data_IF_269835667711
#
_entry.id   IF_269835667711
#
_cell.length_a   1.000
_cell.length_b   1.000
_cell.length_c   1.000
_cell.angle_alpha   90.00
_cell.angle_beta   90.00
_cell.angle_gamma   90.00
#
_symmetry.space_group_name_H-M   'P 1'
#
loop_
_entity.id
_entity.type
_entity.pdbx_description
1 polymer ?
#
# COMPACT_ATOMS: atom_id res chain seq x y z
N UNK A 1 -58.94 -55.64 11.03
CA UNK A 1 -58.79 -56.57 9.98
C UNK A 1 -58.84 -54.92 8.72
N UNK A 2 -58.06 -54.65 8.18
CA UNK A 2 -58.32 -53.70 6.93
C UNK A 2 -58.40 -52.30 7.34
N UNK A 3 -56.60 -51.57 6.79
CA UNK A 3 -56.59 -51.17 5.68
C UNK A 3 -57.51 -50.07 5.01
N UNK A 4 -56.80 -48.71 4.92
CA UNK A 4 -56.33 -48.23 4.19
C UNK A 4 -57.55 -47.17 2.99
N UNK A 5 -57.67 -46.23 2.10
CA UNK A 5 -56.41 -45.46 1.40
C UNK A 5 -56.81 -44.25 0.93
N UNK A 6 -56.03 -43.67 0.64
CA UNK A 6 -55.71 -42.15 0.41
C UNK A 6 -56.54 -41.33 -1.37
N UNK A 7 -56.12 -40.52 -1.34
CA UNK A 7 -56.13 -40.07 -2.29
C UNK A 7 -57.35 -39.02 -3.32
N UNK A 8 -57.74 -37.69 -3.59
CA UNK A 8 -56.73 -36.81 -4.55
C UNK A 8 -57.00 -35.31 -4.57
N UNK A 9 -56.38 -34.88 -4.71
CA UNK A 9 -55.44 -33.51 -5.73
C UNK A 9 -56.80 -32.52 -6.33
N UNK A 10 -55.59 -31.57 -6.56
CA UNK A 10 -55.86 -29.91 -7.09
C UNK A 10 -56.98 -28.98 -6.37
N UNK A 11 -56.17 -27.57 -7.39
CA UNK A 11 -56.39 -26.41 -6.94
C UNK A 11 -55.51 -25.38 -7.25
N UNK A 12 -54.03 -25.19 -7.33
CA UNK A 12 -53.35 -23.84 -7.52
C UNK A 12 -53.36 -23.21 -8.95
N UNK A 13 -53.43 -21.92 -8.53
CA UNK A 13 -53.28 -20.60 -9.47
C UNK A 13 -53.88 -19.51 -8.96
N UNK A 14 -53.31 -18.54 -9.25
CA UNK A 14 -53.24 -16.63 -8.99
C UNK A 14 -52.79 -16.43 -7.62
N UNK A 15 -51.99 -15.86 -7.02
CA UNK A 15 -51.18 -14.62 -7.21
C UNK A 15 -49.88 -14.20 -7.96
N UNK A 16 -49.70 -14.27 -8.92
CA UNK A 16 -48.48 -13.70 -9.12
C UNK A 16 -48.63 -12.59 -9.57
N UNK A 17 -47.99 -11.25 -8.99
CA UNK A 17 -48.49 -10.01 -9.19
C UNK A 17 -48.33 -8.66 -8.46
N UNK A 18 -48.29 -9.11 -7.08
CA UNK A 18 -48.70 -7.30 -6.42
C UNK A 18 -46.73 -7.29 -5.71
N UNK A 19 -45.86 -8.09 -6.17
CA UNK A 19 -44.35 -7.11 -6.07
C UNK A 19 -43.57 -6.23 -6.86
N UNK A 20 -44.30 -5.53 -7.98
CA UNK A 20 -43.91 -4.58 -8.50
C UNK A 20 -44.20 -3.35 -7.87
N UNK A 21 -45.31 -3.28 -7.45
CA UNK A 21 -45.85 -1.59 -6.70
C UNK A 21 -45.48 -1.32 -5.68
N UNK A 22 -44.79 -2.02 -4.75
CA UNK A 22 -44.68 -2.02 -3.34
C UNK A 22 -42.63 -1.12 -3.19
N UNK A 23 -42.23 -1.22 -4.60
CA UNK A 23 -41.25 -0.31 -5.05
C UNK A 23 -41.17 1.16 -4.88
N UNK A 24 -41.95 1.60 -3.94
CA UNK A 24 -41.88 3.12 -3.28
C UNK A 24 -39.73 3.09 -2.82
N UNK A 25 -39.67 4.74 -3.87
CA UNK A 25 -37.95 4.45 -3.78
C UNK A 25 -37.68 5.16 -2.35
N UNK A 26 -37.29 4.18 -1.56
CA UNK A 26 -36.68 4.31 0.17
C UNK A 26 -35.85 5.72 0.30
N UNK A 27 -35.99 6.34 0.92
CA UNK A 27 -35.02 7.73 0.66
C UNK A 27 -33.67 7.35 1.38
N UNK A 28 -32.51 7.75 0.89
CA UNK A 28 -31.22 7.05 0.45
C UNK A 28 -30.34 7.97 2.27
N UNK A 29 -30.54 6.93 3.10
CA UNK A 29 -29.62 7.25 3.86
C UNK A 29 -28.24 8.31 3.63
N UNK A 30 -27.96 9.25 3.63
CA UNK A 30 -26.70 9.98 3.04
C UNK A 30 -26.29 10.84 4.65
N UNK A 31 -26.38 10.27 6.00
CA UNK A 31 -26.23 11.41 7.49
C UNK A 31 -25.19 10.49 8.06
N UNK A 32 -23.44 10.43 7.33
CA UNK A 32 -22.71 10.31 8.18
C UNK A 32 -21.29 10.41 7.27
N UNK A 33 -21.62 11.22 6.33
CA UNK A 33 -20.51 11.35 5.81
C UNK A 33 -20.25 12.72 4.87
N UNK A 34 -20.57 14.16 5.42
CA UNK A 34 -20.91 14.78 5.10
C UNK A 34 -19.70 16.00 5.86
N UNK A 35 -18.58 15.66 6.75
CA UNK A 35 -18.05 16.31 7.73
C UNK A 35 -16.67 16.92 7.02
N UNK A 36 -15.98 15.62 6.37
CA UNK A 36 -14.61 15.42 5.95
C UNK A 36 -14.94 16.03 4.18
N UNK A 37 -15.90 15.42 4.00
CA UNK A 37 -15.90 17.00 2.41
C UNK A 37 -16.09 18.15 2.47
N UNK A 38 -16.73 18.64 3.62
CA UNK A 38 -16.55 19.88 3.72
C UNK A 38 -15.23 20.55 4.28
N UNK A 39 -14.24 19.83 5.16
CA UNK A 39 -13.12 20.34 5.26
C UNK A 39 -12.39 20.70 3.92
N UNK A 40 -12.49 19.16 3.25
CA UNK A 40 -11.76 19.09 1.81
C UNK A 40 -12.11 20.07 0.97
N UNK A 41 -13.25 20.41 0.65
CA UNK A 41 -14.16 21.50 0.03
C UNK A 41 -13.82 23.21 0.55
N UNK A 42 -13.97 22.96 1.75
CA UNK A 42 -13.11 24.91 2.48
C UNK A 42 -11.69 24.75 2.14
N UNK A 43 -10.81 23.89 2.37
CA UNK A 43 -9.31 23.87 1.66
C UNK A 43 -9.54 23.96 0.19
N UNK A 44 -9.94 23.06 -0.46
CA UNK A 44 -9.88 23.41 -1.89
C UNK A 44 -10.31 24.77 -2.72
N UNK A 45 -11.41 25.60 -2.11
CA UNK A 45 -11.79 26.93 -2.16
C UNK A 45 -10.91 28.00 -1.98
N UNK A 46 -10.32 28.00 -0.48
CA UNK A 46 -9.52 28.84 -0.03
C UNK A 46 -8.06 28.94 -0.72
N UNK A 47 -7.50 27.69 -1.51
CA UNK A 47 -6.37 27.63 -2.18
C UNK A 47 -7.05 28.31 -3.32
N UNK A 48 -8.07 28.25 -4.34
CA UNK A 48 -8.16 28.74 -5.41
C UNK A 48 -8.28 30.19 -5.07
N UNK A 49 -8.98 30.38 -3.74
CA UNK A 49 -8.84 32.13 -3.83
C UNK A 49 -7.45 32.95 -3.75
N UNK A 50 -6.56 32.03 -2.93
CA UNK A 50 -5.55 32.43 -2.72
C UNK A 50 -4.59 32.71 -4.27
N UNK A 51 -5.00 31.38 -4.85
CA UNK A 51 -4.47 32.03 -6.42
C UNK A 51 -5.03 32.59 -7.04
N UNK A 52 -6.20 33.39 -6.90
CA UNK A 52 -6.40 33.89 -8.13
C UNK A 52 -6.25 35.59 -7.14
N UNK A 53 -6.19 35.64 -6.13
CA UNK A 53 -5.54 36.90 -5.54
C UNK A 53 -3.91 37.21 -5.81
N UNK A 54 -3.26 35.93 -5.74
CA UNK A 54 -1.94 36.11 -6.54
C UNK A 54 -1.82 36.12 -8.33
N UNK A 55 -2.87 36.01 -8.63
CA UNK A 55 -2.44 36.15 -10.54
C UNK A 55 -2.92 38.24 -10.13
N UNK A 56 -3.91 38.09 -9.69
CA UNK A 56 -4.33 39.48 -9.48
C UNK A 56 -3.08 40.62 -9.33
N UNK A 57 -2.42 40.42 -8.50
CA UNK A 57 -1.55 40.80 -7.98
C UNK A 57 -0.46 40.95 -8.85
N UNK A 58 -0.16 39.80 -9.38
CA UNK A 58 0.84 39.74 -10.07
C UNK A 58 0.19 40.70 -11.59
N UNK A 59 -0.67 40.76 -11.91
CA UNK A 59 -0.91 41.32 -12.95
C UNK A 59 -1.21 42.79 -13.01
N UNK A 60 -1.92 43.20 -11.48
CA UNK A 60 -1.74 44.57 -11.65
C UNK A 60 -0.16 45.35 -11.13
N UNK A 61 0.87 44.31 -10.54
CA UNK A 61 2.24 44.65 -10.59
C UNK A 61 2.80 44.50 -12.16
N UNK A 62 2.20 43.74 -13.18
CA UNK A 62 2.52 43.94 -14.72
C UNK A 62 2.25 45.37 -15.09
N UNK A 63 0.92 45.42 -15.01
CA UNK A 63 0.63 47.01 -15.49
C UNK A 63 0.99 48.35 -14.97
N UNK A 64 0.93 47.82 -13.33
CA UNK A 64 1.81 49.24 -12.78
C UNK A 64 3.18 49.28 -13.39
N UNK A 65 4.24 48.31 -13.88
CA UNK A 65 5.36 48.17 -14.48
C UNK A 65 5.64 49.12 -15.70
N UNK A 66 4.35 48.98 -16.52
CA UNK A 66 4.01 49.28 -17.89
C UNK A 66 3.77 50.88 -17.80
N UNK A 67 3.31 51.27 -16.21
CA UNK A 67 2.98 52.60 -16.35
C UNK A 67 4.16 53.49 -15.62
N UNK A 68 5.27 52.31 -15.29
CA UNK A 68 6.73 52.95 -14.70
C UNK A 68 7.25 52.95 -16.16
N UNK A 69 7.28 52.49 -17.21
CA UNK A 69 8.47 52.50 -18.18
C UNK A 69 7.92 53.70 -19.23
N UNK A 70 7.00 54.25 -19.30
CA UNK A 70 6.54 55.48 -20.01
C UNK A 70 7.12 56.78 -19.44
N UNK A 71 8.31 56.82 -19.19
CA UNK A 71 9.12 58.02 -18.03
C UNK A 71 10.78 57.93 -18.57
N UNK A 72 11.21 56.99 -19.11
CA UNK A 72 13.01 58.05 -19.81
C UNK A 72 12.89 57.53 -20.89
N UNK A 73 13.20 58.58 -22.27
CA UNK A 73 13.81 57.87 -23.02
C UNK A 73 15.34 58.67 -23.50
N UNK A 74 16.24 58.45 -23.91
CA UNK A 74 17.48 58.57 -24.13
C UNK A 74 18.29 57.63 -24.38
N UNK A 75 18.98 56.85 -25.82
CA UNK A 75 19.87 57.12 -26.69
C UNK A 75 21.26 55.95 -26.54
N UNK A 76 20.48 55.32 -27.53
CA UNK A 76 22.31 54.51 -28.10
C UNK A 76 22.74 53.34 -27.86
N UNK A 77 23.47 52.15 -28.57
CA UNK A 77 22.88 51.77 -29.77
C UNK A 77 24.37 50.05 -29.52
N UNK A 78 23.95 48.74 -30.20
CA UNK A 78 24.49 48.04 -30.62
C UNK A 78 24.68 46.32 -30.21
N UNK A 79 24.72 45.75 -30.96
CA UNK A 79 25.07 44.55 -31.07
C UNK A 79 23.74 43.26 -31.27
N UNK A 80 23.70 43.43 -32.23
CA UNK A 80 23.33 42.19 -33.19
C UNK A 80 23.52 40.37 -32.59
N UNK A 81 22.11 39.91 -32.95
CA UNK A 81 21.96 38.71 -33.03
C UNK A 81 22.06 37.30 -34.04
N UNK A 82 21.83 36.34 -33.66
CA UNK A 82 21.29 35.26 -35.06
C UNK A 82 22.18 34.45 -35.69
N UNK A 83 21.75 32.85 -35.27
CA UNK A 83 21.19 32.07 -35.67
C UNK A 83 21.72 31.08 -36.58
N UNK A 84 22.62 30.20 -36.51
CA UNK A 84 21.87 28.37 -36.43
C UNK A 84 21.10 27.54 -37.71
N UNK A 85 21.91 27.13 -38.04
CA UNK A 85 21.30 25.80 -38.73
C UNK A 85 22.23 24.56 -39.12
N UNK A 86 21.84 22.94 -38.56
CA UNK A 86 22.54 21.67 -39.22
C UNK A 86 22.20 21.71 -40.67
N UNK A 87 22.25 20.16 -40.90
CA UNK A 87 23.12 18.81 -40.77
C UNK A 87 23.67 18.73 -42.24
N UNK A 88 24.70 17.62 -42.05
CA UNK A 88 24.22 16.03 -42.63
C UNK A 88 25.40 15.29 -42.86
N UNK A 89 25.46 13.63 -42.32
CA UNK A 89 25.74 12.46 -43.12
C UNK A 89 27.30 12.22 -43.63
N UNK A 90 27.20 11.24 -42.87
CA UNK A 90 28.36 9.66 -43.96
C UNK A 90 29.47 9.60 -44.03
N UNK A 91 29.99 8.54 -43.42
CA UNK A 91 30.81 7.31 -44.31
C UNK A 91 32.23 7.33 -43.86
N UNK A 92 32.72 5.95 -43.15
CA UNK A 92 33.51 5.03 -43.55
C UNK A 92 34.99 4.68 -43.40
N UNK A 93 35.44 3.32 -43.44
CA UNK A 93 36.85 2.84 -43.40
C UNK A 93 37.15 2.62 -41.92
N UNK A 94 37.99 1.82 -41.62
CA UNK A 94 38.91 0.85 -41.10
C UNK A 94 39.72 0.61 -42.32
N UNK A 95 41.24 -0.19 -42.18
CA UNK A 95 41.72 -0.50 -40.36
C UNK A 95 43.25 -0.03 -40.64
N UNK A 96 43.76 -1.05 -40.14
CA UNK A 96 45.07 -2.12 -39.85
C UNK A 96 46.71 -1.32 -39.58
N UNK A 97 46.99 -2.37 -38.32
CA UNK A 97 48.50 -2.05 -38.01
C UNK A 97 49.10 -2.02 -36.61
N UNK A 98 49.15 -2.63 -36.33
CA UNK A 98 50.19 -3.60 -36.05
C UNK A 98 51.34 -3.28 -35.13
N UNK A 99 51.87 -3.97 -34.14
CA UNK A 99 53.28 -4.71 -33.58
C UNK A 99 53.93 -3.27 -33.11
N UNK A 100 54.77 -4.03 -31.71
CA UNK A 100 55.42 -4.99 -30.99
C UNK A 100 55.92 -4.82 -30.06
N UNK A 101 56.02 -5.38 -28.88
CA UNK A 101 57.53 -5.18 -27.69
C UNK A 101 58.20 -4.58 -27.30
N UNK A 102 58.22 -4.69 -25.84
CA UNK A 102 59.33 -5.48 -25.31
C UNK A 102 59.82 -4.89 -23.45
N UNK A 103 59.14 -6.16 -22.72
CA UNK A 103 60.14 -6.15 -21.98
C UNK A 103 60.93 -5.89 -20.89
N UNK A 104 60.96 -6.09 -19.78
CA UNK A 104 61.85 -6.38 -18.64
C UNK A 104 61.54 -5.03 -17.62
N UNK A 105 61.91 -4.91 -15.92
CA UNK A 105 62.22 -6.26 -15.42
C UNK A 105 62.08 -5.40 -14.04
N UNK A 106 62.09 -6.34 -13.17
CA UNK A 106 61.33 -5.70 -11.30
C UNK A 106 63.00 -5.03 -10.91
N UNK A 107 62.53 -4.22 -9.76
CA UNK A 107 63.24 -3.99 -8.39
C UNK A 107 62.57 -3.13 -7.34
N UNK A 108 62.57 -3.77 -6.25
CA UNK A 108 61.91 -2.88 -5.04
C UNK A 108 62.28 -1.87 -4.25
N UNK A 109 61.40 -1.05 -4.15
CA UNK A 109 61.06 -0.22 -2.88
C UNK A 109 61.97 0.57 -2.00
N UNK A 110 61.79 1.33 -1.10
CA UNK A 110 61.42 2.38 -0.98
C UNK A 110 62.23 3.82 -0.36
N UNK A 111 61.73 5.19 -0.47
CA UNK A 111 62.25 6.82 0.67
C UNK A 111 61.63 7.50 0.39
N UNK A 112 61.07 8.38 1.62
CA UNK A 112 60.29 9.43 1.87
C UNK A 112 61.15 10.43 1.55
N UNK A 113 60.40 11.59 0.90
CA UNK A 113 60.46 12.96 1.43
C UNK A 113 59.67 14.40 0.47
N UNK A 114 58.21 14.91 0.63
CA UNK A 114 58.14 16.56 0.63
C UNK A 114 58.02 16.73 -1.45
N UNK A 115 57.01 17.68 -1.73
CA UNK A 115 56.30 18.70 -0.86
C UNK A 115 55.39 19.31 -2.05
N UNK A 116 54.25 19.47 -2.23
CA UNK A 116 53.01 20.80 -2.58
C UNK A 116 53.35 20.88 -3.96
N UNK A 117 52.19 20.35 -4.92
CA UNK A 117 51.39 21.11 -4.91
C UNK A 117 50.41 20.35 -6.04
N UNK A 118 49.26 20.39 -5.50
CA UNK A 118 47.63 19.89 -6.59
C UNK A 118 46.49 20.64 -5.93
N UNK A 119 45.82 21.65 -6.61
CA UNK A 119 44.72 21.77 -6.38
C UNK A 119 44.13 22.76 -7.24
N UNK A 120 43.56 21.82 -7.84
CA UNK A 120 41.73 21.92 -8.61
C UNK A 120 41.13 20.57 -9.28
N UNK A 121 40.09 19.94 -8.04
CA UNK A 121 38.98 19.26 -8.57
C UNK A 121 38.57 18.52 -7.18
N UNK A 122 38.03 19.36 -6.61
CA UNK A 122 37.51 19.12 -5.41
C UNK A 122 36.12 19.89 -5.25
N UNK A 123 35.37 19.95 -5.97
CA UNK A 123 33.95 20.43 -5.82
C UNK A 123 32.63 20.29 -6.72
N UNK A 124 32.70 18.60 -6.37
CA UNK A 124 31.46 18.04 -6.62
C UNK A 124 31.13 16.70 -6.27
N UNK A 125 31.14 16.55 -4.59
CA UNK A 125 30.79 14.92 -4.71
C UNK A 125 30.61 15.27 -2.96
N UNK A 126 30.60 16.12 -2.61
CA UNK A 126 30.09 16.29 -1.21
C UNK A 126 28.32 16.39 -0.55
N UNK A 127 27.70 16.32 -1.49
CA UNK A 127 26.23 16.67 -1.11
C UNK A 127 25.16 15.70 -2.19
N UNK A 128 25.77 14.50 -2.43
CA UNK A 128 25.08 12.98 -2.91
C UNK A 128 25.58 11.83 -2.16
N UNK A 129 26.59 12.05 -1.01
CA UNK A 129 26.93 10.93 -0.57
C UNK A 129 26.00 10.88 1.09
N UNK A 130 25.08 12.20 1.40
CA UNK A 130 24.34 12.17 2.61
C UNK A 130 23.00 11.47 2.66
N UNK A 131 22.96 10.72 1.62
CA UNK A 131 21.84 10.26 1.15
C UNK A 131 21.70 8.51 0.72
N UNK A 132 22.75 8.07 0.94
CA UNK A 132 23.06 6.66 0.94
C UNK A 132 22.94 5.85 2.57
N UNK A 133 22.65 6.37 3.25
CA UNK A 133 22.63 5.27 4.74
C UNK A 133 21.06 5.20 5.26
N UNK A 134 20.03 5.40 4.35
CA UNK A 134 18.27 5.53 4.39
C UNK A 134 17.84 4.95 3.75
N UNK A 135 18.29 3.48 2.82
CA UNK A 135 17.22 2.64 1.99
C UNK A 135 16.91 1.65 3.54
N UNK A 136 16.20 2.79 4.10
CA UNK A 136 15.04 2.46 5.89
C UNK A 136 14.50 1.01 4.82
N UNK A 137 15.14 -0.21 5.64
CA UNK A 137 14.66 -1.75 4.97
C UNK A 137 13.29 -1.53 5.85
N UNK A 138 11.84 -0.83 4.66
CA UNK A 138 10.23 -0.91 5.12
C UNK A 138 9.94 -2.32 6.26
N UNK A 139 9.57 -2.09 7.05
CA UNK A 139 9.06 -3.63 7.68
C UNK A 139 8.14 -4.11 6.68
N UNK A 140 8.15 -5.73 7.00
CA UNK A 140 7.39 -6.43 5.94
C UNK A 140 6.15 -6.07 5.65
N UNK A 141 5.25 -5.38 6.88
CA UNK A 141 3.75 -4.96 7.05
C UNK A 141 3.80 -3.97 6.30
N UNK A 142 4.18 -2.70 5.94
CA UNK A 142 4.09 -1.57 5.21
C UNK A 142 3.41 -1.50 3.55
N UNK A 143 4.17 -2.71 3.18
CA UNK A 143 3.44 -3.43 1.41
C UNK A 143 2.30 -3.87 1.64
N UNK A 144 1.33 -3.52 0.51
CA UNK A 144 0.35 -4.08 0.34
C UNK A 144 0.16 -5.53 0.30
N UNK A 145 1.00 -6.13 -1.22
CA UNK A 145 1.09 -7.40 -0.69
C UNK A 145 1.66 -8.14 0.57
N UNK A 146 0.97 -9.18 0.96
CA UNK A 146 2.16 -9.80 1.86
C UNK A 146 3.09 -10.43 1.55
N UNK A 147 3.91 -10.60 2.24
CA UNK A 147 5.64 -11.18 2.37
C UNK A 147 5.66 -12.49 1.68
N UNK A 148 6.46 -13.04 0.93
CA UNK A 148 6.46 -14.31 -0.13
C UNK A 148 6.90 -15.21 1.03
N UNK A 149 7.55 -15.09 2.07
CA UNK A 149 8.09 -15.92 3.18
C UNK A 149 7.43 -17.42 3.74
N UNK A 150 6.38 -17.32 3.72
CA UNK A 150 5.24 -18.17 4.90
C UNK A 150 4.43 -18.53 3.33
N UNK A 151 4.05 -19.67 3.40
CA UNK A 151 2.94 -20.43 2.45
C UNK A 151 2.10 -21.34 3.03
N UNK A 152 1.23 -20.85 3.18
CA UNK A 152 0.35 -21.59 4.20
C UNK A 152 -0.51 -23.01 3.61
N UNK A 153 -0.35 -23.96 4.14
CA UNK A 153 -1.12 -25.07 3.53
C UNK A 153 -2.50 -25.75 4.16
N UNK A 154 -2.68 -25.11 5.51
CA UNK A 154 -4.16 -25.56 5.68
C UNK A 154 -4.63 -24.84 6.63
N UNK A 155 -6.19 -24.24 6.57
CA UNK A 155 -6.67 -24.09 7.85
C UNK A 155 -7.88 -24.76 8.15
N UNK A 156 -7.84 -24.51 9.30
CA UNK A 156 -8.91 -25.31 10.88
C UNK A 156 -9.39 -24.08 11.51
N UNK A 157 -10.99 -23.79 11.03
CA UNK A 157 -11.21 -22.61 11.13
C UNK A 157 -12.87 -23.38 12.14
N UNK A 158 -12.97 -22.63 13.41
CA UNK A 158 -13.79 -22.83 14.27
C UNK A 158 -14.21 -21.24 14.70
N UNK A 159 -15.56 -20.99 14.40
CA UNK A 159 -16.59 -20.39 14.56
C UNK A 159 -17.57 -20.25 15.42
N UNK A 160 -18.04 -19.33 16.40
CA UNK A 160 -19.55 -19.58 17.65
C UNK A 160 -19.96 -18.01 17.32
N UNK A 161 -21.14 -18.03 16.91
CA UNK A 161 -21.82 -17.07 16.23
C UNK A 161 -22.94 -16.47 17.47
N UNK A 162 -23.35 -15.50 18.13
CA UNK A 162 -23.87 -15.00 18.96
C UNK A 162 -25.00 -14.13 18.58
N UNK A 163 -26.38 -14.08 18.18
CA UNK A 163 -27.13 -13.19 17.46
C UNK A 163 -27.96 -12.82 18.20
N UNK A 164 -27.71 -12.84 19.87
CA UNK A 164 -28.57 -11.72 20.73
C UNK A 164 -27.48 -10.31 20.65
N UNK A 165 -26.77 -10.43 20.93
CA UNK A 165 -25.98 -9.18 20.62
C UNK A 165 -24.58 -8.99 19.33
N UNK A 166 -24.90 -9.69 18.41
CA UNK A 166 -24.70 -10.02 17.13
C UNK A 166 -23.18 -9.94 17.25
N UNK A 167 -22.20 -10.88 17.57
CA UNK A 167 -21.17 -10.90 17.42
C UNK A 167 -20.58 -12.37 17.45
N UNK A 168 -19.21 -12.74 17.06
CA UNK A 168 -18.81 -13.97 16.78
C UNK A 168 -17.58 -13.86 17.52
N UNK A 169 -17.03 -15.07 17.80
CA UNK A 169 -15.74 -15.65 18.88
C UNK A 169 -15.46 -17.01 17.63
N UNK A 170 -13.95 -16.80 17.50
CA UNK A 170 -13.26 -17.88 17.02
C UNK A 170 -12.24 -18.49 16.98
N UNK A 171 -11.70 -19.46 16.48
CA UNK A 171 -10.17 -20.04 16.89
C UNK A 171 -9.78 -20.64 14.93
N UNK A 172 -8.82 -20.14 14.82
CA UNK A 172 -8.62 -20.48 13.37
C UNK A 172 -6.74 -21.04 13.86
N UNK A 173 -6.59 -22.32 13.04
CA UNK A 173 -5.52 -23.19 13.30
C UNK A 173 -5.09 -23.11 11.88
N UNK A 174 -3.52 -22.54 11.31
CA UNK A 174 -3.27 -22.19 10.24
C UNK A 174 -1.90 -23.12 10.64
N UNK A 175 -2.01 -24.18 9.65
CA UNK A 175 -0.59 -24.62 9.10
C UNK A 175 0.18 -24.16 8.22
N UNK A 176 1.54 -23.70 8.51
CA UNK A 176 1.90 -22.97 7.55
C UNK A 176 3.38 -23.29 7.31
N UNK A 177 4.17 -23.04 6.01
CA UNK A 177 5.28 -23.56 5.56
C UNK A 177 6.21 -22.60 5.72
N UNK A 178 7.45 -22.26 6.07
CA UNK A 178 8.66 -21.25 6.21
C UNK A 178 9.04 -21.48 4.52
N UNK A 179 9.29 -20.77 3.96
CA UNK A 179 9.96 -20.77 2.42
C UNK A 179 11.18 -20.14 2.87
N UNK A 180 11.63 -19.11 3.65
CA UNK A 180 12.33 -18.52 4.02
C UNK A 180 12.77 -17.51 5.28
N UNK A 181 13.59 -18.34 5.91
CA UNK A 181 13.87 -17.50 7.39
C UNK A 181 13.28 -16.14 7.59
N UNK A 182 12.59 -16.40 9.01
CA UNK A 182 11.67 -14.87 8.76
C UNK A 182 10.93 -15.08 10.27
N UNK A 183 11.63 -13.74 10.91
CA UNK A 183 10.70 -13.51 12.68
C UNK A 183 9.20 -13.20 12.53
N UNK A 184 8.68 -12.67 11.12
CA UNK A 184 7.52 -12.06 11.28
C UNK A 184 6.68 -13.16 10.59
N UNK A 185 5.26 -13.05 11.12
CA UNK A 185 4.23 -13.31 10.36
C UNK A 185 3.11 -12.50 10.20
N UNK A 186 2.87 -12.12 8.70
CA UNK A 186 2.07 -11.22 8.22
C UNK A 186 1.16 -11.93 8.36
N UNK A 187 -0.18 -11.99 8.33
CA UNK A 187 -1.91 -11.93 7.42
C UNK A 187 -2.52 -10.89 7.42
N UNK A 188 -3.59 -11.24 6.48
CA UNK A 188 -4.68 -9.84 6.39
C UNK A 188 -5.72 -10.28 7.70
N UNK A 189 -5.72 -8.61 8.14
CA UNK A 189 -7.27 -8.88 9.77
C UNK A 189 -7.12 -7.64 9.19
N UNK A 190 -8.81 -7.76 9.65
CA UNK A 190 -9.45 -5.83 9.53
C UNK A 190 -10.73 -6.22 10.09
N UNK A 191 -11.13 -5.45 11.13
CA UNK A 191 -12.13 -4.94 11.97
C UNK A 191 -12.74 -6.37 13.02
N UNK A 192 -11.21 -6.65 13.40
CA UNK A 192 -11.66 -8.17 14.33
C UNK A 192 -10.51 -7.91 15.95
N UNK A 193 -11.26 -8.02 17.26
CA UNK A 193 -10.23 -8.08 18.25
C UNK A 193 -9.36 -9.71 18.06
N UNK A 194 -8.00 -9.58 18.04
CA UNK A 194 -7.19 -10.40 18.46
C UNK A 194 -7.00 -10.41 20.25
N UNK A 195 -7.18 -11.68 20.69
CA UNK A 195 -7.65 -12.14 22.06
C UNK A 195 -6.39 -12.79 22.23
N UNK A 196 -5.86 -13.86 21.75
CA UNK A 196 -4.32 -14.48 21.83
C UNK A 196 -4.19 -15.04 20.22
N UNK A 197 -2.44 -15.44 20.64
CA UNK A 197 -1.75 -15.81 19.50
C UNK A 197 -0.78 -17.43 19.67
N UNK A 198 -1.02 -18.40 19.42
CA UNK A 198 -0.03 -19.44 20.12
C UNK A 198 1.01 -19.88 18.28
N UNK A 199 2.48 -20.04 18.37
CA UNK A 199 3.01 -20.40 17.40
C UNK A 199 3.27 -21.78 17.62
N UNK A 200 3.65 -22.96 17.60
CA UNK A 200 3.89 -24.08 17.73
C UNK A 200 4.71 -25.04 16.38
N UNK A 201 6.17 -25.42 16.47
CA UNK A 201 6.76 -26.49 15.49
C UNK A 201 5.93 -27.35 15.49
N UNK A 202 5.50 -28.15 14.16
CA UNK A 202 5.03 -29.28 14.05
C UNK A 202 5.95 -30.61 14.57
N UNK A 203 7.10 -30.54 14.29
CA UNK A 203 8.23 -31.62 15.11
C UNK A 203 8.35 -31.59 15.78
N UNK A 204 8.48 -30.31 16.77
CA UNK A 204 8.85 -30.08 18.26
C UNK A 204 7.62 -30.11 19.07
N UNK A 205 7.34 -30.42 20.51
CA UNK A 205 6.19 -29.88 21.12
C UNK A 205 6.61 -28.66 21.48
N UNK A 206 7.43 -28.03 21.55
CA UNK A 206 7.99 -26.57 21.56
C UNK A 206 7.12 -25.71 20.97
N UNK A 207 6.49 -24.58 22.25
CA UNK A 207 6.17 -23.42 21.84
C UNK A 207 7.36 -22.25 21.36
N UNK A 208 6.95 -21.76 20.23
CA UNK A 208 7.75 -20.63 19.81
C UNK A 208 7.05 -19.14 20.68
N UNK A 209 7.78 -18.96 21.52
CA UNK A 209 7.55 -17.69 21.82
C UNK A 209 7.47 -16.18 20.93
N UNK A 210 6.08 -16.13 21.29
CA UNK A 210 5.94 -14.51 20.65
C UNK A 210 6.43 -13.41 21.20
N UNK A 211 7.01 -12.62 20.44
CA UNK A 211 7.54 -11.38 20.74
C UNK A 211 6.24 -10.53 21.17
N UNK A 212 5.84 -10.20 20.60
CA UNK A 212 4.37 -8.55 19.97
C UNK A 212 3.53 -9.36 18.82
N UNK A 213 2.44 -9.14 19.10
CA UNK A 213 1.95 -8.92 17.86
C UNK A 213 0.70 -7.50 17.98
N UNK A 214 -0.10 -7.27 16.61
CA UNK A 214 -0.69 -6.03 16.69
C UNK A 214 -0.98 -6.16 15.33
N UNK A 215 -2.22 -5.26 15.16
CA UNK A 215 -3.36 -5.04 13.58
C UNK A 215 -2.56 -3.50 13.66
N UNK A 216 -2.21 -3.54 12.22
CA UNK A 216 -1.72 -2.54 11.32
C UNK A 216 -2.69 -1.84 10.42
N UNK A 217 -3.47 -0.92 10.74
CA UNK A 217 -4.93 -0.39 9.85
C UNK A 217 -4.57 -0.19 8.70
N UNK A 218 -3.44 0.46 8.27
CA UNK A 218 -3.07 1.14 6.66
C UNK A 218 -2.63 0.26 5.76
N UNK A 219 -2.46 -1.10 6.10
CA UNK A 219 -2.23 -1.71 4.58
C UNK A 219 -3.41 -3.38 5.59
N UNK A 220 -4.35 -3.08 6.19
CA UNK A 220 -5.53 -3.84 7.01
C UNK A 220 -4.64 -5.50 7.54
N UNK A 221 -3.38 -4.95 7.94
CA UNK A 221 -2.36 -6.92 8.60
C UNK A 221 -2.70 -6.67 9.62
N UNK A 222 -2.44 -8.19 10.26
CA UNK A 222 -2.20 -8.54 11.41
C UNK A 222 -0.76 -8.85 11.38
N UNK A 223 0.11 -8.59 12.45
CA UNK A 223 1.37 -8.77 12.89
C UNK A 223 1.71 -9.62 13.20
N UNK A 224 2.23 -10.11 14.03
CA UNK A 224 3.26 -11.33 14.96
C UNK A 224 4.73 -11.12 15.16
N UNK A 225 5.23 -10.91 15.67
CA UNK A 225 7.01 -10.67 16.14
C UNK A 225 7.60 -11.86 17.15
N UNK A 226 8.25 -12.73 16.66
CA UNK A 226 8.84 -14.00 17.23
C UNK A 226 10.28 -13.63 17.85
N UNK A 227 10.32 -14.17 18.79
CA UNK A 227 11.71 -13.88 19.67
C UNK A 227 12.84 -14.69 18.92
N UNK A 228 12.38 -15.78 18.41
CA UNK A 228 13.34 -16.43 17.37
C UNK A 228 12.89 -16.52 15.67
N UNK A 229 13.54 -16.76 14.55
CA UNK A 229 13.33 -17.13 13.62
C UNK A 229 12.85 -18.19 13.01
N UNK A 230 11.98 -18.17 12.43
CA UNK A 230 11.04 -19.98 11.63
C UNK A 230 12.34 -19.97 10.41
N UNK A 231 12.61 -21.26 10.95
CA UNK A 231 13.64 -21.89 10.04
C UNK A 231 12.67 -22.24 8.80
N UNK A 232 13.84 -22.61 7.77
CA UNK A 232 13.29 -22.96 6.16
C UNK A 232 13.10 -24.19 5.98
N UNK A 233 11.89 -24.42 5.25
CA UNK A 233 11.53 -25.85 5.03
C UNK A 233 10.80 -26.67 6.08
N UNK A 234 10.81 -25.96 7.05
CA UNK A 234 9.88 -26.35 8.41
C UNK A 234 8.48 -26.06 8.26
N UNK A 235 7.64 -26.44 9.05
CA UNK A 235 5.91 -26.18 8.97
C UNK A 235 5.73 -26.14 10.60
N UNK A 236 4.92 -24.96 11.03
CA UNK A 236 4.19 -23.80 12.26
C UNK A 236 3.16 -24.46 11.78
N UNK A 237 2.10 -24.05 13.18
CA UNK A 237 0.97 -24.17 13.33
C UNK A 237 0.60 -23.00 14.17
N UNK A 238 0.35 -22.35 13.73
CA UNK A 238 -0.46 -20.74 14.14
C UNK A 238 -1.77 -20.94 14.95
N UNK A 239 -2.04 -21.00 15.58
CA UNK A 239 -2.95 -20.50 16.50
C UNK A 239 -3.40 -19.57 17.01
N UNK A 240 -4.38 -18.67 16.32
CA UNK A 240 -5.20 -17.32 16.78
C UNK A 240 -6.41 -17.46 17.34
N UNK A 241 -7.18 -16.65 18.28
CA UNK A 241 -8.12 -16.69 18.96
C UNK A 241 -8.83 -15.21 18.64
N UNK A 242 -9.85 -14.63 18.72
CA UNK A 242 -10.35 -13.91 17.86
C UNK A 242 -11.69 -13.56 18.18
N UNK A 243 -12.40 -12.37 18.32
CA UNK A 243 -13.92 -11.93 18.41
C UNK A 243 -13.92 -10.43 17.67
N UNK A 244 -15.30 -10.81 16.91
CA UNK A 244 -15.35 -9.60 16.20
C UNK A 244 -17.08 -9.24 16.20
N UNK A 245 -17.58 -8.21 15.87
CA UNK A 245 -19.06 -7.58 15.54
C UNK A 245 -19.15 -8.53 14.51
N UNK A 246 -20.62 -9.22 14.16
CA UNK A 246 -21.65 -9.38 12.92
C UNK A 246 -21.67 -7.87 11.86
N UNK A 247 -21.17 -7.79 10.74
CA UNK A 247 -22.01 -7.07 10.19
C UNK A 247 -22.62 -6.80 9.62
N UNK A 248 -23.08 -5.35 9.58
CA UNK A 248 -24.72 -4.76 8.86
C UNK A 248 -24.64 -4.63 7.64
N UNK A 249 -22.81 -4.95 6.57
CA UNK A 249 -22.83 -4.35 5.72
C UNK A 249 -22.82 -5.92 4.26
N UNK A 250 -22.66 -5.96 3.50
CA UNK A 250 -22.79 -7.15 2.95
C UNK A 250 -21.44 -7.65 2.00
N UNK A 251 -20.72 -7.25 3.38
CA UNK A 251 -19.29 -7.45 3.11
C UNK A 251 -18.50 -8.55 4.59
N UNK A 252 -17.64 -9.43 4.45
CA UNK A 252 -17.60 -10.00 5.35
C UNK A 252 -18.66 -11.24 6.19
N UNK A 253 -18.56 -11.37 7.34
CA UNK A 253 -19.29 -12.43 7.82
C UNK A 253 -20.22 -11.13 8.19
N UNK A 254 -21.70 -11.14 8.16
CA UNK A 254 -22.62 -10.16 8.22
C UNK A 254 -23.84 -11.13 8.22
N UNK A 255 -25.20 -10.22 8.70
CA UNK A 255 -26.68 -10.34 9.17
C UNK A 255 -27.48 -10.10 8.48
N UNK A 256 -28.41 -10.62 8.02
CA UNK A 256 -29.79 -10.14 7.52
C UNK A 256 -30.88 -10.67 8.01
N UNK A 257 -31.86 -9.89 7.61
CA UNK A 257 -33.45 -10.07 8.12
C UNK A 257 -34.48 -10.27 7.07
N UNK A 258 -35.18 -11.57 7.63
CA UNK A 258 -36.53 -11.46 6.74
C UNK A 258 -37.70 -10.90 7.49
N UNK A 259 -38.92 -11.16 6.66
CA UNK A 259 -40.37 -10.62 7.49
C UNK A 259 -41.07 -12.66 7.65
N UNK A 260 -41.77 -12.89 8.36
CA UNK A 260 -42.07 -13.85 8.52
C UNK A 260 -43.71 -14.09 9.81
N UNK A 261 -44.90 -13.87 8.98
CA UNK A 261 -45.97 -13.36 9.59
C UNK A 261 -45.63 -12.25 10.16
N UNK A 262 -45.05 -11.14 9.79
CA UNK A 262 -45.18 -9.22 10.56
C UNK A 262 -44.23 -9.29 10.63
N UNK A 263 -43.58 -10.09 12.10
CA UNK A 263 -42.05 -10.14 12.47
C UNK A 263 -40.96 -10.29 12.20
N UNK A 264 -40.30 -9.23 12.39
CA UNK A 264 -38.64 -9.37 11.36
C UNK A 264 -38.12 -10.36 12.72
N UNK A 265 -37.49 -11.07 11.59
CA UNK A 265 -36.30 -12.25 12.00
C UNK A 265 -34.93 -12.10 11.80
#
# INVERSE_FOLDING_TARGET
MIEEDAALRNGGSGLSGQWADAAAARPRTTERHITVHKRLVMGFAISILALLVVTMIAVLLSVRIEECSSGTASDDPGGRAGNRSVPAANAAAAPAGSARLNQNSAGETPGSAGEETVALEAVRGEEEEEEWPRRREQQPWTKLRLPGHLRPLHYNLMLSVFMENFTFSGEVNVQVECLNATRYIVLHAHRMHIEAVRVAEDRLAGALNVSEFFLYPQTQVFVIILNRSLEEQRSYNLKILYNAPIENELLGFFRSSYVLYGERR
#
